data_IF_802535020090
#
_entry.id   IF_802535020090
#
_cell.length_a   1.000
_cell.length_b   1.000
_cell.length_c   1.000
_cell.angle_alpha   90.00
_cell.angle_beta   90.00
_cell.angle_gamma   90.00
#
_symmetry.space_group_name_H-M   'P 1'
#
loop_
_entity.id
_entity.type
_entity.pdbx_description
1 polymer ?
#
# COMPACT_ATOMS: atom_id res chain seq x y z
N UNK A 1 0.85 19.08 -26.39
CA UNK A 1 2.25 18.34 -26.19
C UNK A 1 1.78 17.57 -24.59
N UNK A 2 2.20 15.79 -24.92
CA UNK A 2 2.08 15.32 -23.85
C UNK A 2 3.03 15.52 -22.78
N UNK A 3 2.59 16.33 -21.65
CA UNK A 3 2.77 16.71 -20.36
C UNK A 3 3.77 15.30 -19.66
N UNK A 4 5.06 15.92 -19.30
CA UNK A 4 5.96 15.30 -18.29
C UNK A 4 5.21 13.95 -17.48
N UNK A 5 4.23 13.90 -17.01
CA UNK A 5 3.52 12.96 -16.20
C UNK A 5 2.73 11.74 -17.23
N UNK A 6 2.26 12.50 -18.43
CA UNK A 6 2.14 11.47 -19.71
C UNK A 6 2.93 10.29 -20.34
N UNK A 7 4.03 11.13 -20.32
CA UNK A 7 5.44 10.35 -20.47
C UNK A 7 5.20 9.08 -19.66
N UNK A 8 5.61 9.35 -18.40
CA UNK A 8 5.52 8.08 -17.44
C UNK A 8 4.38 7.11 -17.58
N UNK A 9 3.42 7.72 -17.51
CA UNK A 9 2.09 6.90 -17.91
C UNK A 9 2.15 5.93 -19.04
N UNK A 10 2.36 6.49 -20.22
CA UNK A 10 2.82 5.52 -21.16
C UNK A 10 3.40 4.01 -21.56
N UNK A 11 4.77 4.73 -20.59
CA UNK A 11 6.05 3.85 -20.15
C UNK A 11 5.10 2.68 -18.92
N UNK A 12 4.52 3.35 -18.27
CA UNK A 12 3.76 2.38 -17.31
C UNK A 12 2.60 1.22 -17.84
N UNK A 13 1.82 1.78 -18.67
CA UNK A 13 0.94 1.29 -20.11
C UNK A 13 1.62 0.52 -20.37
N UNK A 14 2.56 0.39 -21.00
CA UNK A 14 3.81 -0.68 -22.24
C UNK A 14 3.65 -1.87 -21.33
N UNK A 15 4.67 -1.17 -19.96
CA UNK A 15 4.89 -2.37 -19.51
C UNK A 15 4.55 -3.42 -18.53
N UNK A 16 3.28 -2.53 -18.08
CA UNK A 16 2.23 -3.34 -16.94
C UNK A 16 1.50 -4.35 -18.12
N UNK A 17 1.32 -3.94 -18.89
CA UNK A 17 0.30 -4.58 -20.19
C UNK A 17 1.03 -5.60 -20.98
N UNK A 18 2.47 -5.31 -20.39
CA UNK A 18 3.41 -6.53 -21.57
C UNK A 18 3.84 -8.00 -20.24
N UNK A 19 2.89 -8.03 -18.98
CA UNK A 19 2.83 -8.57 -17.23
C UNK A 19 3.83 -8.78 -17.29
N UNK A 20 5.05 -7.39 -17.57
CA UNK A 20 6.46 -7.15 -16.22
C UNK A 20 6.17 -6.17 -15.26
N UNK A 21 6.78 -6.69 -14.32
CA UNK A 21 6.99 -5.58 -13.44
C UNK A 21 7.61 -3.98 -13.22
N UNK A 22 7.30 -2.75 -13.51
CA UNK A 22 7.96 -2.06 -13.72
C UNK A 22 8.93 -1.44 -12.66
N UNK A 23 9.90 -0.76 -12.14
CA UNK A 23 10.85 -0.54 -10.91
C UNK A 23 11.10 1.08 -12.12
N UNK A 24 10.29 2.03 -11.26
CA UNK A 24 10.47 3.66 -11.91
C UNK A 24 11.42 4.00 -10.45
N UNK A 25 12.83 4.45 -11.21
CA UNK A 25 13.39 5.39 -10.10
C UNK A 25 12.80 7.08 -10.15
N UNK A 26 13.08 7.61 -9.52
CA UNK A 26 12.58 8.67 -9.14
C UNK A 26 13.80 9.52 -9.51
N UNK A 27 13.21 11.18 -9.07
CA UNK A 27 13.90 12.30 -8.40
C UNK A 27 12.81 12.58 -7.16
N UNK A 28 11.73 13.15 -7.02
CA UNK A 28 11.10 14.15 -6.71
C UNK A 28 9.79 12.90 -6.82
N UNK A 29 9.18 12.88 -5.62
CA UNK A 29 7.51 12.21 -5.16
C UNK A 29 6.73 12.48 -6.25
N UNK A 30 6.44 13.56 -6.95
CA UNK A 30 5.10 13.51 -8.36
C UNK A 30 5.20 12.69 -9.12
N UNK A 31 6.77 12.04 -9.25
CA UNK A 31 6.08 10.95 -10.70
C UNK A 31 5.38 9.82 -10.44
N UNK A 32 4.97 9.52 -8.92
CA UNK A 32 3.55 8.66 -8.78
C UNK A 32 2.55 8.91 -9.55
N UNK A 33 2.30 10.51 -9.37
CA UNK A 33 1.42 10.50 -10.07
C UNK A 33 1.10 10.54 -11.51
N UNK A 34 2.20 10.15 -12.25
CA UNK A 34 2.25 9.43 -13.42
C UNK A 34 2.43 8.24 -13.36
N UNK A 35 2.83 7.89 -12.41
CA UNK A 35 2.72 6.19 -12.43
C UNK A 35 1.40 5.82 -11.94
N UNK A 36 0.40 6.36 -11.18
CA UNK A 36 -1.48 6.16 -11.28
C UNK A 36 -1.75 6.36 -12.60
N UNK A 37 -1.57 7.50 -13.17
CA UNK A 37 -2.25 7.46 -14.90
C UNK A 37 -1.76 6.79 -15.48
N UNK A 38 -0.95 6.12 -15.25
CA UNK A 38 -0.74 4.90 -16.26
C UNK A 38 -1.99 3.91 -15.91
N UNK A 39 -1.83 3.76 -15.31
CA UNK A 39 -2.98 2.76 -14.75
C UNK A 39 -4.74 3.17 -15.16
N UNK A 40 -4.93 4.39 -15.89
CA UNK A 40 -6.11 4.70 -16.66
C UNK A 40 -6.67 3.96 -17.93
N UNK A 41 -5.71 2.94 -18.17
CA UNK A 41 -5.98 2.03 -19.26
C UNK A 41 -5.41 0.63 -19.09
N UNK A 42 -4.99 0.56 -17.98
CA UNK A 42 -4.37 -0.71 -17.81
C UNK A 42 -5.42 -1.91 -16.82
N UNK A 43 -5.83 -0.95 -15.93
CA UNK A 43 -6.80 -1.64 -14.46
C UNK A 43 -7.59 -0.58 -14.31
N UNK A 44 -9.13 -0.95 -14.24
CA UNK A 44 -10.07 -0.17 -13.65
C UNK A 44 -9.49 0.02 -12.23
N UNK A 45 -8.96 -0.96 -11.39
CA UNK A 45 -8.66 -0.70 -9.66
C UNK A 45 -7.56 -0.35 -9.55
N UNK A 46 -7.03 0.54 -9.10
CA UNK A 46 -5.41 0.59 -8.62
C UNK A 46 -5.76 0.57 -6.86
N UNK A 47 -4.79 -0.65 -6.61
CA UNK A 47 -4.74 -0.69 -4.84
C UNK A 47 -3.23 -0.03 -4.32
N UNK A 48 -3.16 1.20 -4.00
CA UNK A 48 -1.83 1.97 -4.19
C UNK A 48 -1.47 1.87 -2.32
N UNK A 49 -0.36 1.42 -2.02
CA UNK A 49 0.23 1.59 -0.82
C UNK A 49 1.44 2.52 -1.31
N UNK A 50 1.34 3.43 -0.15
CA UNK A 50 2.63 4.71 -0.36
C UNK A 50 3.33 4.48 1.30
N UNK A 51 4.82 4.04 0.83
CA UNK A 51 5.71 4.08 2.20
C UNK A 51 6.63 5.40 2.13
N UNK A 52 6.03 5.88 3.34
CA UNK A 52 6.79 7.60 3.57
C UNK A 52 5.95 7.99 4.87
N UNK A 53 7.12 8.95 5.21
CA UNK A 53 6.74 10.01 6.34
C UNK A 53 6.37 10.96 6.79
N UNK A 54 5.37 11.44 5.07
CA UNK A 54 4.43 12.13 5.30
C UNK A 54 3.00 11.60 4.35
N UNK A 55 2.17 12.60 4.29
CA UNK A 55 0.73 12.00 3.21
C UNK A 55 1.02 12.43 1.83
N UNK A 56 1.60 14.03 1.94
CA UNK A 56 1.46 14.55 0.85
C UNK A 56 -0.03 15.24 -0.21
N UNK A 57 -0.79 15.23 0.90
CA UNK A 57 -2.27 15.77 0.78
C UNK A 57 -2.11 17.09 0.84
N UNK A 58 -1.15 17.82 0.36
CA UNK A 58 -1.08 19.85 0.47
C UNK A 58 -1.88 19.95 -1.00
N UNK A 59 -2.85 20.93 -0.85
CA UNK A 59 -3.70 21.81 -1.55
C UNK A 59 -2.45 22.83 -2.17
N UNK A 60 -2.23 22.59 -3.29
CA UNK A 60 -1.07 23.79 -3.90
C UNK A 60 -2.16 24.47 -5.31
N UNK A 61 -2.33 25.40 -5.55
CA UNK A 61 -2.83 26.20 -6.20
C UNK A 61 -1.58 26.53 -7.44
N UNK A 62 -0.24 26.03 -7.00
CA UNK A 62 0.83 25.49 -7.46
C UNK A 62 1.16 24.45 -8.70
N UNK A 63 0.32 23.51 -9.07
CA UNK A 63 0.56 22.28 -9.69
C UNK A 63 0.50 20.96 -9.02
N UNK A 64 1.32 20.48 -9.48
CA UNK A 64 1.79 18.34 -9.38
C UNK A 64 3.14 18.87 -8.20
N UNK A 65 3.43 19.01 -7.12
CA UNK A 65 4.86 18.84 -6.58
C UNK A 65 4.80 17.50 -5.74
N UNK A 66 5.94 17.02 -4.94
CA UNK A 66 6.01 16.04 -4.04
C UNK A 66 5.15 16.06 -2.78
N UNK A 67 4.48 17.05 -2.49
CA UNK A 67 4.13 17.08 -1.00
C UNK A 67 2.60 17.49 -1.74
N UNK A 68 1.93 17.61 -2.80
CA UNK A 68 0.76 17.26 -3.44
C UNK A 68 0.20 16.12 -3.73
N UNK A 69 0.96 15.86 -5.11
CA UNK A 69 0.68 14.49 -5.79
C UNK A 69 -0.22 13.64 -5.68
N UNK A 70 -0.35 13.00 -4.05
CA UNK A 70 -1.45 12.13 -3.83
C UNK A 70 -2.69 12.95 -3.36
N UNK A 71 -2.75 14.49 -3.70
CA UNK A 71 -4.03 15.27 -3.12
C UNK A 71 -4.24 14.81 -4.65
N UNK A 72 -3.68 15.42 -6.02
CA UNK A 72 -4.23 15.17 -7.32
C UNK A 72 -4.56 13.76 -7.46
N UNK A 73 -3.90 12.65 -6.84
CA UNK A 73 -4.21 11.34 -7.21
C UNK A 73 -6.26 11.22 -7.18
N UNK A 74 -6.14 11.45 -5.49
CA UNK A 74 -7.38 11.56 -4.89
C UNK A 74 -8.61 12.44 -5.73
N UNK A 75 -8.01 13.61 -6.18
CA UNK A 75 -9.42 14.32 -6.82
C UNK A 75 -9.33 13.93 -8.43
N UNK A 76 -8.32 12.64 -8.91
CA UNK A 76 -8.32 12.58 -10.60
C UNK A 76 -10.02 12.25 -10.47
N UNK A 77 -10.12 12.11 -11.55
CA UNK A 77 -11.59 12.05 -12.54
C UNK A 77 -11.36 11.33 -13.70
N UNK A 78 -11.49 10.71 -14.79
CA UNK A 78 -12.25 9.43 -13.41
C UNK A 78 -11.12 8.86 -12.70
N UNK A 79 -12.16 7.95 -11.00
CA UNK A 79 -11.54 7.56 -9.99
C UNK A 79 -11.40 6.32 -10.48
N UNK A 80 -10.31 5.94 -10.46
CA UNK A 80 -9.42 4.40 -10.58
C UNK A 80 -8.51 4.03 -9.08
N UNK A 81 -8.60 4.78 -8.46
CA UNK A 81 -7.95 4.92 -7.15
C UNK A 81 -9.08 3.98 -6.42
N UNK A 82 -8.88 2.65 -5.97
CA UNK A 82 -10.17 1.77 -5.30
C UNK A 82 -9.82 2.03 -3.84
N UNK A 83 -7.82 1.72 -3.61
CA UNK A 83 -7.98 1.71 -2.00
C UNK A 83 -6.16 2.67 -2.35
N UNK A 84 -6.43 3.70 -0.93
CA UNK A 84 -4.70 4.27 -0.35
C UNK A 84 -4.77 3.61 1.01
N UNK A 85 -3.45 3.29 1.11
CA UNK A 85 -2.42 3.05 2.27
C UNK A 85 -1.28 3.96 2.48
N UNK A 86 -0.86 4.65 3.60
CA UNK A 86 -0.12 5.12 3.75
C UNK A 86 0.56 4.24 4.78
N UNK A 87 1.85 3.87 4.85
CA UNK A 87 2.57 3.25 5.58
C UNK A 87 3.62 4.29 6.08
N UNK A 88 3.95 3.97 7.68
CA UNK A 88 4.93 4.48 8.21
C UNK A 88 5.01 6.45 8.39
N UNK A 89 4.25 6.73 8.12
CA UNK A 89 3.55 8.26 8.54
C UNK A 89 3.70 8.59 10.00
N UNK A 90 4.71 10.00 9.63
CA UNK A 90 5.01 10.33 11.46
C UNK A 90 3.62 11.55 12.15
N UNK A 91 3.27 11.82 12.94
CA UNK A 91 2.00 12.44 13.12
C UNK A 91 2.41 13.77 13.27
N UNK A 92 3.93 13.90 14.05
CA UNK A 92 4.47 15.15 13.75
C UNK A 92 4.52 16.50 12.91
N UNK A 93 4.55 14.98 11.46
CA UNK A 93 4.64 16.16 9.92
C UNK A 93 2.61 15.92 9.27
N UNK A 94 2.14 15.43 9.80
CA UNK A 94 1.22 15.38 9.31
C UNK A 94 -0.43 15.83 9.98
N UNK A 95 -0.69 16.75 9.28
CA UNK A 95 -1.98 18.16 9.50
C UNK A 95 -3.07 17.01 9.76
N UNK A 96 -4.01 17.18 10.74
CA UNK A 96 -5.06 16.39 11.44
C UNK A 96 -6.15 16.76 10.53
N UNK A 97 -6.27 17.64 9.34
CA UNK A 97 -7.39 17.64 8.40
C UNK A 97 -6.79 16.36 7.73
N UNK A 98 -5.68 15.79 6.97
CA UNK A 98 -5.17 14.83 6.29
C UNK A 98 -5.39 13.59 6.92
N UNK A 99 -5.59 13.46 7.94
CA UNK A 99 -5.82 12.25 8.30
C UNK A 99 -7.49 12.11 9.19
N UNK A 100 -8.24 13.01 8.71
CA UNK A 100 -9.33 13.18 8.57
C UNK A 100 -10.22 12.81 7.04
N UNK A 101 -9.00 13.26 6.58
CA UNK A 101 -9.49 13.24 4.64
C UNK A 101 -9.22 11.40 4.35
N UNK A 102 -8.07 11.22 5.11
CA UNK A 102 -8.03 9.45 5.17
C UNK A 102 -9.40 9.01 5.46
N UNK A 103 -9.56 9.41 6.75
CA UNK A 103 -10.96 8.72 7.66
C UNK A 103 -12.50 8.60 6.51
N UNK A 104 -12.42 9.54 5.66
CA UNK A 104 -13.78 9.97 4.82
C UNK A 104 -13.80 9.76 3.97
N UNK A 105 -12.44 9.38 3.28
CA UNK A 105 -12.60 8.15 2.16
C UNK A 105 -11.64 6.72 2.04
N UNK A 106 -12.07 6.26 3.69
CA UNK A 106 -11.99 4.55 4.25
C UNK A 106 -10.56 4.57 3.58
N UNK A 107 -9.74 5.47 3.98
CA UNK A 107 -8.13 4.97 3.24
C UNK A 107 -7.50 4.97 4.38
N UNK A 108 -6.39 3.46 4.28
CA UNK A 108 -5.85 3.61 5.69
C UNK A 108 -4.57 4.45 5.92
N UNK A 109 -4.48 4.81 7.16
CA UNK A 109 -2.69 5.21 7.50
C UNK A 109 -2.40 4.51 8.75
N UNK A 110 -1.27 3.84 8.48
CA UNK A 110 -0.63 3.24 9.52
C UNK A 110 0.81 3.96 9.93
N UNK A 111 1.02 4.54 11.43
CA UNK A 111 2.13 5.37 11.71
C UNK A 111 3.55 4.26 12.14
N UNK A 112 4.30 4.99 11.82
CA UNK A 112 5.68 4.45 12.16
C UNK A 112 5.92 3.49 13.31
N UNK A 113 5.54 4.08 14.31
CA UNK A 113 5.19 3.57 15.37
C UNK A 113 4.19 2.43 15.48
N UNK A 114 3.03 2.22 15.09
CA UNK A 114 2.37 1.08 14.90
C UNK A 114 3.14 -0.21 14.03
N UNK A 115 3.60 0.08 13.22
CA UNK A 115 4.36 -0.89 12.15
C UNK A 115 5.27 -1.31 13.08
N UNK A 116 6.59 -0.79 13.89
CA UNK A 116 7.12 -1.44 14.76
C UNK A 116 6.83 -2.03 15.35
N UNK A 117 5.63 -2.37 16.07
CA UNK A 117 4.83 -3.29 16.65
C UNK A 117 5.16 -4.74 16.32
N UNK A 118 4.69 -4.61 15.23
CA UNK A 118 4.44 -5.94 14.57
C UNK A 118 4.59 -5.60 12.76
N UNK A 119 6.28 -5.33 12.37
CA UNK A 119 6.81 -5.43 11.05
C UNK A 119 5.41 -5.83 9.99
N UNK A 120 5.25 -7.09 9.89
CA UNK A 120 3.97 -8.50 9.67
C UNK A 120 2.96 -8.00 9.35
N UNK A 121 2.59 -6.84 9.65
CA UNK A 121 0.88 -6.07 9.55
C UNK A 121 1.09 -5.29 7.95
N UNK A 122 2.17 -4.81 8.10
CA UNK A 122 2.45 -4.45 6.44
C UNK A 122 1.99 -5.38 5.40
N UNK A 123 2.08 -6.75 5.56
CA UNK A 123 2.02 -8.10 4.71
C UNK A 123 0.65 -7.85 3.76
N UNK A 124 -0.57 -7.65 4.70
CA UNK A 124 -1.75 -7.82 4.28
C UNK A 124 -2.05 -6.33 3.18
N UNK A 125 -1.66 -5.20 3.93
CA UNK A 125 -1.64 -4.11 2.50
C UNK A 125 -1.12 -4.52 1.57
N UNK A 126 0.36 -4.69 1.25
CA UNK A 126 1.20 -4.92 0.41
C UNK A 126 0.96 -6.27 -0.55
N UNK A 127 0.21 -7.18 -0.11
CA UNK A 127 -0.06 -8.37 -1.07
C UNK A 127 -1.28 -8.23 -1.89
N UNK A 128 -2.16 -6.83 -1.62
CA UNK A 128 -3.33 -6.01 -2.26
C UNK A 128 -2.73 -5.30 -3.17
N UNK A 129 -1.93 -4.91 -2.83
CA UNK A 129 -1.11 -3.92 -3.72
C UNK A 129 -0.98 -3.96 -5.52
N UNK A 130 -0.94 -3.17 -6.31
CA UNK A 130 -0.73 -3.56 -7.65
C UNK A 130 0.14 -2.07 -7.91
N UNK A 131 -0.03 -1.56 -7.03
CA UNK A 131 1.14 -0.26 -7.14
C UNK A 131 1.18 0.34 -5.70
N UNK A 132 3.07 0.59 -5.80
CA UNK A 132 3.75 0.78 -5.16
C UNK A 132 4.58 1.60 -4.47
N UNK A 133 5.08 2.77 -3.89
CA UNK A 133 5.90 3.94 -4.10
C UNK A 133 6.72 3.72 -2.52
N UNK A 134 7.96 4.16 -2.64
CA UNK A 134 8.96 4.39 -1.74
C UNK A 134 9.39 5.45 -1.60
N UNK A 135 9.36 6.48 -0.75
CA UNK A 135 9.35 7.42 -0.45
C UNK A 135 10.74 7.42 0.68
N UNK A 136 12.24 7.65 -0.01
CA UNK A 136 13.23 7.47 0.95
C UNK A 136 13.82 8.42 2.41
N UNK A 137 13.05 9.28 2.09
CA UNK A 137 12.41 10.06 3.50
C UNK A 137 12.42 9.88 4.44
N UNK A 138 11.56 8.54 4.07
CA UNK A 138 11.36 7.47 5.06
C UNK A 138 11.98 6.57 5.91
N UNK A 139 12.88 6.43 5.30
CA UNK A 139 14.41 6.39 6.63
C UNK A 139 14.80 6.87 7.02
N UNK A 140 15.35 6.44 8.41
CA UNK A 140 15.86 7.53 9.18
C UNK A 140 17.18 7.63 8.86
N UNK A 141 17.52 9.25 8.94
CA UNK A 141 19.31 9.91 8.36
C UNK A 141 20.38 9.22 8.34
N UNK A 142 20.35 8.10 9.99
CA UNK A 142 21.61 7.32 9.64
C UNK A 142 21.54 6.25 8.93
N UNK A 143 20.84 6.08 8.51
CA UNK A 143 20.66 4.64 6.93
C UNK A 143 20.55 5.62 5.70
N UNK A 144 19.97 6.44 5.65
CA UNK A 144 19.12 7.55 4.46
C UNK A 144 19.66 8.79 4.45
N UNK A 145 20.90 9.02 4.56
CA UNK A 145 21.47 10.36 5.34
C UNK A 145 21.14 11.33 3.40
N UNK A 146 21.47 10.82 2.21
CA UNK A 146 21.12 11.28 0.81
C UNK A 146 19.95 11.25 0.50
N UNK A 147 19.11 12.01 0.77
CA UNK A 147 17.56 12.26 0.31
C UNK A 147 17.03 13.12 0.76
N UNK A 148 15.94 13.72 0.14
CA UNK A 148 15.15 14.90 -0.14
C UNK A 148 15.05 15.63 1.36
N UNK A 149 14.44 15.22 2.77
CA UNK A 149 13.88 15.34 3.75
C UNK A 149 14.68 14.60 4.87
N UNK A 150 15.82 14.42 4.83
CA UNK A 150 16.49 13.38 5.72
C UNK A 150 16.15 14.11 7.54
N UNK A 151 15.06 12.89 8.66
CA UNK A 151 14.95 12.87 9.20
C UNK A 151 15.61 11.66 10.48
N UNK A 152 15.81 12.25 11.94
CA UNK A 152 16.58 11.25 12.89
C UNK A 152 15.49 10.07 12.74
N UNK A 153 14.45 10.14 12.80
CA UNK A 153 13.44 9.37 13.01
C UNK A 153 12.57 9.04 11.68
N UNK A 154 12.75 7.44 11.58
CA UNK A 154 12.37 7.08 9.74
C UNK A 154 12.56 5.39 10.20
N UNK A 155 12.14 4.52 9.11
CA UNK A 155 12.77 3.07 9.42
C UNK A 155 13.75 3.12 9.34
N UNK A 156 13.91 1.69 9.54
CA UNK A 156 15.68 0.93 9.77
C UNK A 156 15.84 0.57 8.60
N UNK A 157 17.32 0.03 8.13
CA UNK A 157 17.27 -0.59 6.89
C UNK A 157 16.98 -2.03 6.84
N UNK A 158 17.12 -2.67 8.14
CA UNK A 158 15.89 -3.97 8.22
C UNK A 158 15.00 -3.80 7.80
N UNK A 159 13.52 -2.95 8.56
CA UNK A 159 12.55 -2.31 8.18
C UNK A 159 11.81 -2.46 7.12
N UNK A 160 12.86 -1.08 6.36
CA UNK A 160 12.54 -0.91 5.06
C UNK A 160 12.83 -2.03 3.74
N UNK A 161 13.97 -2.77 3.46
CA UNK A 161 13.77 -4.10 2.85
C UNK A 161 13.50 -4.90 3.50
N UNK A 162 12.55 -5.38 4.51
CA UNK A 162 12.01 -6.71 4.55
C UNK A 162 10.00 -6.33 4.00
N UNK A 163 10.01 -4.38 4.13
CA UNK A 163 8.60 -4.16 3.21
C UNK A 163 9.08 -4.36 2.05
N UNK A 164 10.02 -4.04 1.63
CA UNK A 164 10.48 -3.95 -0.34
C UNK A 164 10.24 -5.50 -0.34
N UNK A 165 10.77 -6.67 0.24
CA UNK A 165 10.63 -8.31 0.01
C UNK A 165 9.20 -7.89 -0.08
N UNK A 166 8.27 -7.81 1.16
CA UNK A 166 6.99 -7.94 1.53
C UNK A 166 6.15 -7.39 -0.22
N UNK A 167 6.70 -6.75 -0.29
CA UNK A 167 6.35 -6.12 -1.77
C UNK A 167 6.25 -6.81 -3.17
N UNK A 168 7.87 -7.45 -3.24
CA UNK A 168 7.90 -8.09 -4.14
C UNK A 168 7.09 -9.60 -4.19
N UNK A 169 6.52 -9.86 -2.67
CA UNK A 169 6.17 -11.43 -2.49
C UNK A 169 4.48 -11.22 -2.70
N UNK A 170 4.45 -9.70 -3.24
CA UNK A 170 2.93 -9.72 -3.87
C UNK A 170 2.63 -10.15 -5.03
N UNK A 171 1.57 -11.11 -5.26
CA UNK A 171 1.28 -11.74 -6.55
C UNK A 171 0.47 -10.41 -7.49
N UNK A 172 0.03 -9.41 -6.95
CA UNK A 172 -1.00 -8.41 -7.80
C UNK A 172 0.42 -7.09 -7.97
N UNK A 173 1.25 -7.09 -7.87
CA UNK A 173 2.44 -6.38 -7.81
C UNK A 173 2.82 -5.72 -9.16
N UNK A 174 2.48 -4.44 -9.91
CA UNK A 174 2.57 -4.45 -11.22
C UNK A 174 3.82 -3.11 -11.41
N UNK A 175 3.80 -2.42 -10.52
CA UNK A 175 4.78 -0.94 -10.43
C UNK A 175 5.33 -0.68 -8.96
N UNK A 176 6.42 -0.70 -9.05
CA UNK A 176 7.14 0.24 -7.48
C UNK A 176 7.91 1.35 -8.09
N UNK A 177 7.60 2.33 -7.30
CA UNK A 177 8.46 3.61 -7.47
C UNK A 177 9.73 3.50 -5.84
N UNK A 178 10.51 4.42 -6.60
CA UNK A 178 11.57 4.50 -5.59
C UNK A 178 11.83 6.01 -5.49
N UNK A 179 11.94 7.27 -4.99
CA UNK A 179 11.77 8.46 -4.99
C UNK A 179 12.50 9.33 -4.14
N UNK A 180 12.80 10.57 -3.69
CA UNK A 180 13.50 11.30 -2.97
C UNK A 180 15.09 11.22 -3.20
N UNK A 181 16.07 10.15 -3.41
CA UNK A 181 17.16 10.14 -3.44
C UNK A 181 17.91 11.27 -3.88
N UNK A 182 18.62 11.36 -3.37
CA UNK A 182 19.48 12.70 -3.37
C UNK A 182 20.98 12.28 -3.63
N UNK A 183 21.47 11.67 -4.99
CA UNK A 183 23.12 11.46 -4.99
C UNK A 183 23.70 12.50 -4.35
N UNK A 184 23.54 13.81 -5.22
CA UNK A 184 24.64 14.78 -4.58
C UNK A 184 24.88 15.39 -3.08
N UNK A 185 23.80 14.49 -1.93
CA UNK A 185 23.68 14.73 -1.03
C UNK A 185 24.02 13.63 -0.27
N UNK A 186 24.46 12.46 -0.50
CA UNK A 186 24.53 10.78 -0.21
C UNK A 186 26.06 10.74 -0.07
N UNK A 187 26.03 10.74 1.86
CA UNK A 187 27.23 10.08 2.55
C UNK A 187 27.95 9.06 2.05
N UNK A 188 29.06 8.52 1.41
CA UNK A 188 29.89 7.49 0.51
C UNK A 188 28.58 6.89 -0.03
N UNK A 189 27.64 6.94 -0.79
CA UNK A 189 26.50 6.83 -1.79
C UNK A 189 25.50 5.45 -1.23
N UNK A 190 25.58 6.05 0.53
CA UNK A 190 25.21 5.37 1.65
C UNK A 190 23.43 5.03 1.23
N UNK A 191 22.84 6.39 0.63
CA UNK A 191 21.12 5.78 0.30
C UNK A 191 20.96 5.40 -1.09
N UNK A 192 22.05 5.34 -2.02
CA UNK A 192 21.93 4.71 -3.25
C UNK A 192 22.34 3.20 -3.02
N UNK A 193 22.92 3.00 -2.58
CA UNK A 193 23.42 1.46 -1.69
C UNK A 193 22.11 0.92 -1.36
N UNK A 194 21.41 1.77 -0.37
CA UNK A 194 20.30 1.28 0.14
C UNK A 194 19.20 0.77 -0.85
N UNK A 195 19.06 1.61 -1.65
CA UNK A 195 18.14 1.58 -2.64
C UNK A 195 18.13 0.75 -3.21
N UNK A 196 19.62 0.26 -4.06
CA UNK A 196 20.22 -0.97 -4.75
C UNK A 196 19.58 -2.17 -3.62
N UNK A 197 20.12 -2.19 -2.23
CA UNK A 197 19.26 -3.28 -1.66
C UNK A 197 18.25 -3.52 -1.22
N UNK A 198 16.84 -2.37 -1.06
CA UNK A 198 15.45 -2.68 -1.55
C UNK A 198 14.97 -3.07 -2.36
N UNK A 199 15.71 -2.81 -4.18
CA UNK A 199 15.54 -2.99 -5.10
C UNK A 199 16.30 -4.90 -5.13
N UNK A 200 16.87 -4.78 -4.54
CA UNK A 200 17.40 -6.80 -4.74
C UNK A 200 16.49 -7.18 -4.10
N UNK A 201 16.16 -6.79 -2.76
CA UNK A 201 15.35 -7.64 -1.77
C UNK A 201 13.17 -7.44 -2.70
N UNK A 202 13.10 -6.60 -3.34
CA UNK A 202 12.17 -6.33 -4.16
C UNK A 202 11.92 -7.37 -4.83
N UNK A 203 13.41 -7.83 -6.32
CA UNK A 203 13.72 -8.79 -6.47
C UNK A 203 13.29 -10.16 -6.52
N UNK A 204 14.12 -10.60 -5.49
CA UNK A 204 14.18 -11.83 -4.96
C UNK A 204 12.95 -11.88 -4.51
N UNK A 205 11.92 -11.28 -3.80
CA UNK A 205 10.83 -11.61 -3.44
C UNK A 205 9.63 -11.55 -4.60
N UNK A 206 10.11 -10.67 -5.85
CA UNK A 206 9.27 -11.43 -6.63
C UNK A 206 9.31 -12.71 -7.30
N UNK A 207 10.86 -13.01 -7.45
CA UNK A 207 10.91 -14.70 -8.01
C UNK A 207 10.45 -15.47 -7.09
N UNK A 208 10.72 -15.17 -5.82
CA UNK A 208 9.91 -16.26 -4.77
C UNK A 208 8.64 -16.28 -4.43
N UNK A 209 7.74 -15.51 -5.58
CA UNK A 209 6.23 -16.15 -5.08
C UNK A 209 5.78 -16.98 -5.73
N UNK A 210 4.87 -17.77 -4.56
CA UNK A 210 4.09 -18.52 -4.41
C UNK A 210 2.40 -18.37 -4.76
N UNK A 211 1.90 -18.57 -5.51
CA UNK A 211 0.31 -18.24 -6.35
C UNK A 211 -0.33 -18.58 -5.60
N UNK A 212 -1.08 -18.15 -4.14
CA UNK A 212 -2.00 -18.21 -3.04
C UNK A 212 -3.11 -17.37 -2.92
N UNK A 213 -3.46 -16.92 -3.89
CA UNK A 213 -4.79 -16.22 -4.37
C UNK A 213 -5.71 -17.22 -3.83
N UNK A 214 -7.04 -16.82 -2.99
CA UNK A 214 -7.85 -17.77 -2.95
C UNK A 214 -8.95 -17.87 -3.77
N UNK A 215 -8.48 -18.31 -4.76
CA UNK A 215 -9.48 -18.64 -6.06
C UNK A 215 -10.23 -19.85 -6.01
N UNK A 216 -9.85 -21.11 -4.81
CA UNK A 216 -10.48 -22.18 -4.65
C UNK A 216 -10.70 -22.24 -2.86
N UNK A 217 -11.23 -21.79 -2.47
CA UNK A 217 -11.92 -21.83 -0.77
C UNK A 217 -12.01 -23.30 -0.37
N UNK A 218 -12.11 -24.01 -0.80
CA UNK A 218 -11.99 -25.70 -0.59
C UNK A 218 -10.74 -26.17 -0.07
N UNK A 219 -9.42 -25.35 -0.53
CA UNK A 219 -8.17 -25.51 -0.19
C UNK A 219 -8.00 -25.09 1.47
N UNK A 220 -8.90 -23.79 1.37
CA UNK A 220 -8.65 -23.09 2.68
C UNK A 220 -9.16 -23.12 3.78
N UNK A 221 -8.77 -23.27 4.98
CA UNK A 221 -9.41 -23.50 6.30
C UNK A 221 -9.93 -22.34 6.91
N UNK A 222 -11.09 -22.66 6.62
CA UNK A 222 -12.44 -21.29 7.04
C UNK A 222 -12.49 -21.44 8.69
N UNK A 223 -12.70 -19.98 9.16
CA UNK A 223 -12.86 -19.89 10.70
C UNK A 223 -14.30 -19.02 10.63
N UNK A 224 -14.84 -19.39 11.71
CA UNK A 224 -16.29 -18.51 11.68
C UNK A 224 -16.37 -17.94 13.44
N UNK A 225 -16.07 -16.34 13.40
CA UNK A 225 -16.24 -16.03 14.80
C UNK A 225 -17.58 -14.84 14.54
N UNK A 226 -18.61 -15.62 15.75
CA UNK A 226 -19.46 -14.61 15.97
C UNK A 226 -18.93 -13.62 16.87
N UNK A 227 -20.08 -12.58 16.35
CA UNK A 227 -19.45 -11.44 16.92
C UNK A 227 -20.84 -10.77 17.97
N UNK A 228 -20.82 -10.11 19.03
CA UNK A 228 -21.87 -9.53 20.01
C UNK A 228 -22.01 -8.05 19.53
N UNK A 229 -23.18 -7.87 18.68
CA UNK A 229 -23.66 -6.45 18.14
C UNK A 229 -24.40 -6.73 16.43
N UNK A 230 -24.16 -5.36 16.33
CA UNK A 230 -24.67 -5.30 14.62
C UNK A 230 -24.00 -6.20 13.49
N UNK A 231 -23.27 -6.31 13.83
CA UNK A 231 -22.26 -7.12 12.72
C UNK A 231 -22.45 -9.23 13.19
N UNK A 232 -23.29 -9.83 12.77
CA UNK A 232 -23.01 -11.10 13.76
C UNK A 232 -21.79 -11.80 13.19
N UNK A 233 -21.48 -12.04 11.93
CA UNK A 233 -20.35 -12.85 11.74
C UNK A 233 -19.65 -12.34 10.89
N UNK A 234 -17.93 -12.49 11.34
CA UNK A 234 -17.51 -12.34 10.12
C UNK A 234 -16.31 -13.83 9.85
N UNK A 235 -15.88 -13.79 8.94
CA UNK A 235 -15.57 -15.19 8.15
C UNK A 235 -14.26 -14.97 7.54
N UNK A 236 -13.10 -15.74 8.21
CA UNK A 236 -11.87 -15.70 7.94
C UNK A 236 -11.37 -16.85 7.09
N UNK A 237 -10.86 -16.96 5.95
CA UNK A 237 -10.22 -17.99 5.32
C UNK A 237 -8.31 -18.36 5.35
N UNK A 238 -7.71 -19.32 5.75
CA UNK A 238 -6.20 -19.41 5.84
C UNK A 238 -5.59 -20.53 5.24
N UNK A 239 -4.51 -20.13 4.46
CA UNK A 239 -4.27 -20.63 3.68
C UNK A 239 -2.83 -21.42 4.54
N UNK A 240 -2.75 -23.07 4.57
CA UNK A 240 -2.07 -23.77 5.77
C UNK A 240 -0.83 -23.72 5.19
N UNK A 241 -1.06 -23.45 3.88
CA UNK A 241 0.76 -23.81 3.39
C UNK A 241 1.58 -22.76 3.64
N UNK A 242 0.88 -21.52 3.46
CA UNK A 242 1.42 -19.77 3.43
C UNK A 242 1.10 -19.04 4.65
N UNK A 243 0.47 -19.91 5.47
CA UNK A 243 -0.16 -19.19 6.82
C UNK A 243 -0.77 -17.70 6.52
N UNK A 244 -0.92 -17.28 5.44
CA UNK A 244 -1.37 -16.47 5.20
C UNK A 244 -3.05 -16.24 5.33
N UNK A 245 -3.84 -15.16 5.59
CA UNK A 245 -5.40 -15.18 5.96
C UNK A 245 -5.24 -13.75 4.89
N UNK A 246 -7.39 -14.73 4.99
CA UNK A 246 -7.99 -13.31 4.08
C UNK A 246 -9.31 -13.38 5.12
N UNK A 247 -10.21 -11.92 4.91
CA UNK A 247 -11.39 -11.86 5.53
C UNK A 247 -12.63 -11.59 4.84
N UNK A 248 -13.83 -12.40 4.86
CA UNK A 248 -14.61 -12.05 3.82
C UNK A 248 -15.81 -11.02 4.62
N UNK A 249 -16.07 -9.79 3.50
CA UNK A 249 -16.52 -8.29 3.46
C UNK A 249 -17.67 -8.61 2.70
N UNK A 250 -18.75 -8.59 3.33
CA UNK A 250 -20.21 -8.77 2.27
C UNK A 250 -20.60 -7.35 1.97
N UNK A 251 -21.53 -7.33 0.65
CA UNK A 251 -21.25 -5.90 0.13
C UNK A 251 -22.90 -5.75 1.23
N UNK A 252 -23.04 -3.62 1.01
CA UNK A 252 -24.15 -3.49 2.00
C UNK A 252 -25.56 -4.03 1.21
N UNK A 253 -26.12 -4.51 0.02
CA UNK A 253 -26.91 -4.94 -0.37
C UNK A 253 -26.98 -6.79 0.11
N UNK A 254 -25.86 -7.20 0.38
CA UNK A 254 -25.65 -8.71 0.75
C UNK A 254 -25.97 -8.86 2.27
N UNK A 255 -25.88 -7.87 3.38
CA UNK A 255 -26.12 -7.89 4.71
C UNK A 255 -27.86 -8.46 4.77
N UNK A 256 -28.61 -8.71 3.89
CA UNK A 256 -29.57 -9.65 4.17
C UNK A 256 -30.44 -10.81 4.33
N UNK A 257 -29.07 -10.95 3.41
CA UNK A 257 -29.19 -12.27 2.62
C UNK A 257 -28.00 -13.35 2.21
N UNK A 258 -28.33 -14.61 2.72
CA UNK A 258 -27.50 -15.74 2.97
C UNK A 258 -26.57 -15.68 1.69
N UNK A 259 -26.61 -15.49 0.73
CA UNK A 259 -26.12 -15.33 -0.40
C UNK A 259 -26.15 -14.28 -1.41
N UNK A 260 -25.20 -13.34 -0.54
CA UNK A 260 -25.24 -11.88 -1.38
C UNK A 260 -23.75 -12.18 -1.81
N UNK A 261 -23.22 -11.03 -2.65
CA UNK A 261 -22.05 -10.94 -3.06
C UNK A 261 -20.47 -10.33 -1.98
N UNK A 262 -19.72 -11.40 -1.68
CA UNK A 262 -18.72 -10.41 -0.71
C UNK A 262 -17.66 -10.98 -1.38
N UNK A 263 -16.37 -10.12 -0.80
CA UNK A 263 -14.75 -9.92 -1.00
C UNK A 263 -13.75 -10.59 -0.23
N UNK A 264 -12.94 -11.16 -0.47
CA UNK A 264 -11.84 -11.37 0.59
C UNK A 264 -11.05 -10.60 0.42
N UNK A 265 -10.64 -9.83 1.54
CA UNK A 265 -9.56 -8.90 2.16
C UNK A 265 -8.69 -9.74 2.72
N UNK A 266 -7.31 -9.49 2.06
CA UNK A 266 -5.95 -9.96 2.35
C UNK A 266 -6.01 -9.67 4.65
N UNK A 267 -6.10 -10.06 4.93
CA UNK A 267 -5.54 -9.96 6.78
C UNK A 267 -4.67 -10.34 7.02
N UNK A 268 -4.48 -9.85 9.02
CA UNK A 268 -3.51 -10.85 9.52
C UNK A 268 -4.54 -12.13 10.47
N UNK A 269 -3.22 -12.62 11.06
CA UNK A 269 -4.02 -13.97 12.05
C UNK A 269 -4.79 -12.88 13.27
N UNK A 270 -3.54 -11.53 13.86
CA UNK A 270 -3.91 -10.63 14.73
C UNK A 270 -5.53 -10.14 14.29
N UNK A 271 -5.81 -10.00 12.83
CA UNK A 271 -7.18 -9.15 12.62
C UNK A 271 -8.25 -10.37 13.24
N UNK A 272 -7.77 -11.40 13.25
CA UNK A 272 -8.47 -13.01 13.45
C UNK A 272 -8.86 -13.33 14.94
N UNK A 273 -7.50 -13.02 15.89
CA UNK A 273 -7.46 -12.74 17.15
C UNK A 273 -7.93 -11.45 17.74
N UNK A 274 -8.32 -9.97 17.23
CA UNK A 274 -9.47 -9.43 17.41
C UNK A 274 -11.17 -9.77 17.26
N UNK A 275 -11.30 -10.25 16.20
CA UNK A 275 -12.60 -10.67 15.76
C UNK A 275 -12.94 -11.18 17.26
N UNK A 276 -12.11 -12.68 17.57
CA UNK A 276 -12.41 -13.40 19.06
C UNK A 276 -12.23 -12.74 19.86
N UNK A 277 -11.62 -11.47 19.82
CA UNK A 277 -12.20 -10.68 21.68
C UNK A 277 -12.72 -10.00 21.38
N UNK A 278 -13.73 -10.14 20.26
CA UNK A 278 -15.24 -9.12 19.88
C UNK A 278 -14.83 -8.07 19.86
N UNK A 279 -14.08 -7.63 18.66
CA UNK A 279 -12.87 -6.28 18.26
C UNK A 279 -13.19 -6.19 16.56
N UNK A 280 -14.04 -5.55 16.33
CA UNK A 280 -14.04 -5.62 14.85
C UNK A 280 -12.84 -4.62 14.20
N UNK A 281 -11.98 -5.47 13.16
CA UNK A 281 -11.07 -5.30 12.45
C UNK A 281 -11.17 -4.23 11.87
N UNK A 282 -10.17 -3.28 11.71
CA UNK A 282 -10.39 -1.47 11.07
C UNK A 282 -10.24 -1.66 9.32
N UNK A 283 -9.48 -3.07 9.34
CA UNK A 283 -9.72 -3.29 7.50
C UNK A 283 -10.94 -3.50 7.17
N UNK A 284 -11.72 -4.51 8.30
CA UNK A 284 -12.76 -4.84 7.29
C UNK A 284 -13.92 -3.66 7.84
N UNK A 285 -13.82 -3.56 8.50
CA UNK A 285 -14.95 -1.51 8.80
C UNK A 285 -14.55 -1.24 7.48
N UNK A 286 -13.60 -0.85 6.86
CA UNK A 286 -12.89 0.40 6.23
C UNK A 286 -13.69 -0.15 4.59
N UNK A 287 -13.35 -1.68 4.27
CA UNK A 287 -13.76 -2.22 3.26
C UNK A 287 -15.17 -2.56 3.13
N UNK A 288 -15.81 -2.92 4.10
CA UNK A 288 -17.32 -2.73 4.38
C UNK A 288 -18.24 -1.52 3.56
N UNK A 289 -17.23 -0.24 4.60
CA UNK A 289 -18.19 0.92 3.79
C UNK A 289 -17.94 1.44 2.63
N UNK A 290 -16.85 0.97 1.90
CA UNK A 290 -16.55 1.11 0.20
C UNK A 290 -17.28 0.30 -0.15
N UNK A 291 -17.68 -1.48 0.12
CA UNK A 291 -18.41 -1.85 -0.58
C UNK A 291 -19.83 -1.67 -0.52
N UNK A 292 -20.17 -0.54 -1.33
CA UNK A 292 -21.82 0.22 -1.03
C UNK A 292 -22.50 -0.24 -2.28
#
# INVERSE_FOLDING_TARGET
MATYYDRIADVVETVVNAGKLLILLGGSQDIVYGQYKGYEKVSDQVEYVCIDSELDLEDSDFGIHNHSYNHKIFLHSPNYLTNFTSLGYQSYFVPLSDKKRLENLYFHGIRLGEIRQDLKETEPFLRNANMVSFDLSAVRGSDAPGTTHPSPAGFTTEEITQIARYTGLANRISSVSFTEVQPMKDNNGQTSLLTGIMMWYLIEGYYSRRVDEPVNLEKLTKYSVNLQGGIHEIVFYKNPMMERWWMEVPYADALSKKSGRSELIPCSESDYQKARADEIPDKWWLAHYKLK
#
